data_IF_627684846770
#
_entry.id   IF_627684846770
#
_cell.length_a   1.000
_cell.length_b   1.000
_cell.length_c   1.000
_cell.angle_alpha   90.00
_cell.angle_beta   90.00
_cell.angle_gamma   90.00
#
_symmetry.space_group_name_H-M   'P 1'
#
loop_
_entity.id
_entity.type
_entity.pdbx_description
1 polymer ?
#
# COMPACT_ATOMS: atom_id res chain seq x y z
N UNK A 1 -9.39 -9.56 9.79
CA UNK A 1 -10.10 -9.34 8.03
C UNK A 1 -8.57 -9.84 7.13
N UNK A 2 -8.26 -10.86 6.63
CA UNK A 2 -7.46 -11.38 5.93
C UNK A 2 -7.04 -10.78 4.27
N UNK A 3 -8.02 -10.44 3.80
CA UNK A 3 -7.65 -9.68 2.57
C UNK A 3 -6.93 -8.45 1.98
N UNK A 4 -7.05 -7.71 2.82
CA UNK A 4 -5.86 -7.03 2.56
C UNK A 4 -5.17 -6.76 2.98
N UNK A 5 -4.52 -7.11 4.28
CA UNK A 5 -3.09 -7.82 4.28
C UNK A 5 -2.27 -8.25 3.44
N UNK A 6 -2.74 -8.96 2.64
CA UNK A 6 -2.20 -9.85 1.59
C UNK A 6 -1.87 -8.76 0.43
N UNK A 7 -2.60 -7.90 0.09
CA UNK A 7 -2.05 -6.99 -1.10
C UNK A 7 -0.96 -5.99 -0.71
N UNK A 8 -0.30 -6.05 0.85
CA UNK A 8 0.71 -5.24 1.65
C UNK A 8 2.00 -6.27 1.04
N UNK A 9 1.76 -7.89 0.96
CA UNK A 9 3.23 -8.62 0.53
C UNK A 9 3.88 -8.16 -0.73
N UNK A 10 5.33 -8.05 -0.32
CA UNK A 10 5.97 -7.77 -1.41
C UNK A 10 5.98 -8.73 -2.83
N UNK A 11 5.97 -8.35 -4.16
CA UNK A 11 6.31 -9.27 -5.25
C UNK A 11 7.65 -9.25 -5.87
N UNK A 12 8.13 -10.31 -6.70
CA UNK A 12 9.04 -10.04 -7.39
C UNK A 12 8.80 -10.09 -9.08
N UNK A 13 7.29 -10.16 -8.94
CA UNK A 13 7.05 -10.25 -10.58
C UNK A 13 5.14 -9.57 -10.89
N UNK A 14 5.44 -9.62 -11.66
CA UNK A 14 3.84 -8.62 -11.83
C UNK A 14 3.05 -7.21 -10.59
N UNK A 15 2.04 -7.72 -10.40
CA UNK A 15 1.35 -6.30 -9.57
C UNK A 15 1.87 -6.74 -8.12
N UNK A 16 2.05 -5.37 -7.52
CA UNK A 16 2.19 -4.76 -6.10
C UNK A 16 3.71 -3.76 -5.89
N UNK A 17 3.80 -4.10 -4.53
CA UNK A 17 4.78 -3.51 -4.15
C UNK A 17 6.36 -4.34 -4.30
N UNK A 18 7.38 -3.67 -4.79
CA UNK A 18 8.47 -4.20 -4.91
C UNK A 18 9.52 -4.11 -3.48
N UNK A 19 10.34 -4.91 -3.27
CA UNK A 19 11.59 -4.49 -2.13
C UNK A 19 12.33 -3.08 -2.05
N UNK A 20 12.56 -3.20 -3.48
CA UNK A 20 13.14 -1.97 -4.06
C UNK A 20 12.40 -0.50 -3.56
N UNK A 21 10.81 -0.24 -3.23
CA UNK A 21 10.63 0.22 -3.58
C UNK A 21 9.06 1.14 -4.47
N UNK A 22 9.86 0.17 -5.48
CA UNK A 22 8.93 0.38 -7.10
C UNK A 22 7.38 -0.56 -6.91
N UNK A 23 6.13 0.67 -7.37
CA UNK A 23 4.94 -0.66 -7.67
C UNK A 23 4.75 -0.59 -8.89
N UNK A 24 4.07 -1.80 -8.87
CA UNK A 24 3.43 -1.97 -10.24
C UNK A 24 2.54 -2.24 -10.50
N UNK A 25 1.26 -2.03 -11.45
CA UNK A 25 0.33 -2.63 -11.81
C UNK A 25 -0.22 -2.38 -13.51
N UNK A 26 -1.36 -3.51 -13.64
CA UNK A 26 -1.21 -3.98 -14.82
C UNK A 26 -0.12 -4.62 -15.36
N UNK A 27 0.44 -5.31 -15.20
CA UNK A 27 1.45 -7.00 -14.90
C UNK A 27 2.90 -6.38 -14.81
N UNK A 28 3.36 -4.49 -15.70
CA UNK A 28 4.42 -4.50 -15.78
C UNK A 28 4.23 -2.76 -16.14
N UNK A 29 3.31 -1.96 -15.44
CA UNK A 29 3.31 -0.50 -15.59
C UNK A 29 3.75 0.03 -14.46
N UNK A 30 4.90 1.07 -14.46
CA UNK A 30 4.92 1.44 -13.18
C UNK A 30 3.92 2.25 -12.55
N UNK A 31 2.88 2.09 -11.41
CA UNK A 31 1.94 2.83 -11.23
C UNK A 31 1.61 3.01 -9.82
N UNK A 32 2.45 4.10 -8.97
CA UNK A 32 2.72 4.45 -7.71
C UNK A 32 1.53 5.24 -7.58
N UNK A 33 1.80 6.97 -8.82
CA UNK A 33 1.25 7.59 -8.50
C UNK A 33 -0.66 7.15 -8.99
N UNK A 34 -0.70 6.43 -9.31
CA UNK A 34 -1.94 5.71 -9.90
C UNK A 34 -3.15 4.40 -9.12
N UNK A 35 -2.85 3.65 -9.29
CA UNK A 35 -3.36 2.30 -8.46
C UNK A 35 -2.61 2.51 -7.42
N UNK A 36 -1.40 2.77 -7.04
CA UNK A 36 -0.52 2.38 -5.70
C UNK A 36 -1.13 3.65 -4.82
N UNK A 37 -1.60 4.78 -5.35
CA UNK A 37 -2.43 5.97 -4.18
C UNK A 37 -3.89 5.45 -3.83
N UNK A 38 -4.41 5.22 -4.93
CA UNK A 38 -5.53 4.35 -4.92
C UNK A 38 -5.69 3.60 -3.70
N UNK A 39 -4.85 2.25 -3.99
CA UNK A 39 -4.95 1.60 -3.24
C UNK A 39 -4.08 1.85 -1.23
N UNK A 40 -3.44 2.47 -1.68
CA UNK A 40 -2.74 3.34 -0.09
C UNK A 40 -3.85 4.25 0.39
N UNK A 41 -4.91 4.84 -0.54
CA UNK A 41 -6.35 5.61 0.61
C UNK A 41 -7.06 4.62 0.93
N UNK A 42 -7.10 3.34 0.22
CA UNK A 42 -8.25 2.93 0.34
C UNK A 42 -8.30 1.90 1.67
N UNK A 43 -7.01 1.74 1.90
CA UNK A 43 -6.29 1.02 3.14
C UNK A 43 -6.43 1.70 4.47
N UNK A 44 -5.67 3.26 4.02
CA UNK A 44 -6.10 3.71 5.43
C UNK A 44 -7.58 4.49 6.01
N UNK A 45 -8.46 4.33 4.76
CA UNK A 45 -10.09 4.79 5.55
C UNK A 45 -10.55 3.72 6.07
N UNK A 46 -10.53 1.78 5.16
CA UNK A 46 -11.13 0.65 5.77
C UNK A 46 -10.53 0.62 7.64
N UNK A 47 -8.93 1.05 7.75
CA UNK A 47 -8.14 0.80 8.80
C UNK A 47 -9.37 1.73 9.98
N UNK A 48 -9.15 3.46 9.14
CA UNK A 48 -9.85 3.76 10.49
C UNK A 48 -11.33 3.62 10.95
N UNK A 49 -11.94 3.38 9.67
CA UNK A 49 -13.27 2.99 10.07
C UNK A 49 -13.35 1.84 11.01
N UNK A 50 -12.78 0.79 10.70
CA UNK A 50 -12.59 -0.50 11.26
C UNK A 50 -11.79 -0.24 12.92
N UNK A 51 -11.25 0.38 13.23
CA UNK A 51 -10.93 1.13 14.63
C UNK A 51 -11.97 1.56 15.41
N UNK A 52 -13.28 1.46 14.76
CA UNK A 52 -14.88 1.96 15.51
C UNK A 52 -15.60 0.84 15.61
N UNK A 53 -15.02 -0.55 15.36
CA UNK A 53 -16.18 -1.62 14.63
C UNK A 53 -15.53 -2.88 15.89
N UNK A 54 -14.51 -2.80 16.87
CA UNK A 54 -14.39 -3.98 17.37
C UNK A 54 -13.69 -5.25 16.44
N UNK A 55 -13.80 -4.71 15.17
CA UNK A 55 -13.01 -5.48 14.35
C UNK A 55 -10.87 -5.76 14.68
N UNK A 56 -10.63 -6.92 14.56
CA UNK A 56 -9.36 -6.74 14.58
C UNK A 56 -8.37 -6.97 13.55
N UNK A 57 -7.58 -5.43 13.79
CA UNK A 57 -6.72 -4.94 13.04
C UNK A 57 -5.02 -5.23 13.20
N UNK A 58 -5.18 -6.38 13.81
CA UNK A 58 -3.75 -6.48 14.46
C UNK A 58 -2.38 -7.12 13.43
N UNK A 59 -2.98 -7.32 12.44
CA UNK A 59 -1.94 -7.92 11.03
C UNK A 59 -0.61 -7.51 11.34
N UNK A 60 0.20 -8.13 11.56
CA UNK A 60 1.91 -7.10 11.49
C UNK A 60 2.36 -6.62 9.85
N UNK A 61 1.65 -7.20 8.74
CA UNK A 61 1.79 -6.59 7.97
C UNK A 61 1.71 -5.57 7.70
N UNK A 62 0.10 -4.85 8.22
CA UNK A 62 -0.28 -3.43 8.25
C UNK A 62 1.22 -2.05 8.25
N UNK A 63 2.50 -2.98 8.76
CA UNK A 63 3.43 -2.22 9.23
C UNK A 63 4.51 -1.67 8.12
N UNK A 64 3.71 -2.77 7.01
CA UNK A 64 4.52 -2.36 5.69
C UNK A 64 4.05 -0.86 5.00
N UNK A 65 2.47 -0.43 5.60
CA UNK A 65 2.14 0.64 4.82
C UNK A 65 3.09 1.86 4.92
N UNK A 66 3.87 1.69 6.59
CA UNK A 66 4.79 3.20 6.73
C UNK A 66 5.65 3.30 5.81
N UNK A 67 6.89 1.72 5.19
CA UNK A 67 7.62 1.78 4.70
C UNK A 67 7.06 1.92 2.98
N UNK A 68 5.53 1.89 2.55
CA UNK A 68 5.49 2.05 0.86
C UNK A 68 5.38 3.17 1.19
N UNK A 69 4.69 4.40 1.97
CA UNK A 69 4.60 5.77 2.24
C UNK A 69 5.96 6.32 2.01
N UNK A 70 6.91 5.63 2.71
CA UNK A 70 8.13 6.61 2.65
C UNK A 70 9.15 6.16 2.08
N UNK A 71 9.22 4.64 0.91
CA UNK A 71 10.05 4.46 -0.21
C UNK A 71 9.31 4.16 -1.61
N UNK A 72 8.11 4.23 -1.49
CA UNK A 72 7.46 4.10 -2.74
C UNK A 72 6.66 5.77 -3.09
N UNK A 73 5.93 6.06 -2.20
CA UNK A 73 5.24 7.42 -2.23
C UNK A 73 6.20 8.48 -2.16
N UNK A 74 6.79 8.62 -1.14
CA UNK A 74 7.47 10.28 -0.83
C UNK A 74 8.36 10.66 -1.53
N UNK A 75 9.71 9.50 -2.48
CA UNK A 75 10.44 9.91 -3.38
C UNK A 75 9.61 10.64 -4.54
N UNK A 76 8.28 10.49 -4.59
CA UNK A 76 7.87 11.16 -5.95
C UNK A 76 7.22 11.86 -5.54
N UNK A 77 6.97 12.82 -4.38
CA UNK A 77 5.83 13.78 -3.63
C UNK A 77 7.28 14.97 -3.99
N UNK A 78 7.03 16.04 -4.65
CA UNK A 78 7.55 17.36 -4.82
C UNK A 78 6.65 18.15 -4.80
N UNK A 79 6.82 19.42 -3.57
CA UNK A 79 6.29 20.68 -3.12
C UNK A 79 4.75 20.56 -3.30
N UNK A 80 4.09 19.12 -2.94
CA UNK A 80 2.43 19.26 -2.84
C UNK A 80 2.33 18.51 -3.99
N UNK A 81 2.83 18.46 -5.32
CA UNK A 81 2.80 17.42 -6.15
C UNK A 81 2.95 15.88 -5.83
#
# INVERSE_FOLDING_TARGET
MAAIPTTLEPVTSGNGFYRDGSFLQHVNIPYMGGYGLVLLNGIARVLDAAQHTGLDVSDPRYALVDTYLLRSLLPFMYRGN
#
